data_IF_249923424144
#
_entry.id   IF_249923424144
#
_cell.length_a   1.000
_cell.length_b   1.000
_cell.length_c   1.000
_cell.angle_alpha   90.00
_cell.angle_beta   90.00
_cell.angle_gamma   90.00
#
_symmetry.space_group_name_H-M   'P 1'
#
loop_
_entity.id
_entity.type
_entity.pdbx_description
1 polymer ?
#
# COMPACT_ATOMS: atom_id res chain seq x y z
N UNK A 1 -38.44 6.66 30.92
CA UNK A 1 -38.35 6.12 29.62
C UNK A 1 -36.96 6.80 29.32
N UNK A 2 -35.90 5.84 29.35
CA UNK A 2 -34.83 6.41 28.78
C UNK A 2 -34.54 5.82 27.36
N UNK A 3 -34.48 6.32 26.47
CA UNK A 3 -33.55 6.47 24.95
C UNK A 3 -32.61 5.96 24.85
N UNK A 4 -32.57 4.12 24.49
CA UNK A 4 -31.20 4.16 24.34
C UNK A 4 -30.64 4.21 23.24
N UNK A 5 -29.03 4.23 23.24
CA UNK A 5 -28.57 5.24 22.11
C UNK A 5 -28.62 4.05 20.96
N UNK A 6 -29.21 4.99 19.96
CA UNK A 6 -29.23 4.20 18.57
C UNK A 6 -28.02 3.46 18.24
N UNK A 7 -27.87 1.66 18.36
CA UNK A 7 -26.82 1.40 17.46
C UNK A 7 -26.18 1.89 16.63
N UNK A 8 -24.72 2.12 16.77
CA UNK A 8 -23.52 2.42 15.34
C UNK A 8 -23.83 1.15 15.06
N UNK A 9 -24.87 1.21 13.65
CA UNK A 9 -24.91 0.40 12.68
C UNK A 9 -23.39 -0.21 12.67
N UNK A 10 -22.80 -1.49 12.97
CA UNK A 10 -21.58 -2.26 12.79
C UNK A 10 -20.79 -1.81 11.53
N UNK A 11 -19.96 -0.40 11.89
CA UNK A 11 -18.54 -0.25 10.70
C UNK A 11 -18.30 -1.23 10.91
N UNK A 12 -17.01 -0.99 9.91
CA UNK A 12 -16.00 -1.45 9.84
C UNK A 12 -14.68 -1.06 10.94
N UNK A 13 -14.32 -1.39 11.34
CA UNK A 13 -13.37 -0.70 12.49
C UNK A 13 -11.93 -0.95 11.97
N UNK A 14 -12.00 -0.05 11.22
CA UNK A 14 -10.96 0.42 10.45
C UNK A 14 -10.36 2.13 9.99
N UNK A 15 -9.39 2.37 10.28
CA UNK A 15 -8.80 3.54 9.98
C UNK A 15 -8.05 3.54 8.65
N UNK A 16 -8.52 4.79 7.99
CA UNK A 16 -8.28 4.70 6.38
C UNK A 16 -6.85 5.80 6.51
N UNK A 17 -5.64 5.45 5.81
CA UNK A 17 -4.36 6.68 5.62
C UNK A 17 -4.18 6.85 4.17
N UNK A 18 -4.28 8.10 3.97
CA UNK A 18 -3.69 8.29 3.12
C UNK A 18 -2.75 9.48 3.27
N UNK A 19 -1.38 9.59 2.24
CA UNK A 19 -0.31 10.11 2.40
C UNK A 19 -0.29 10.63 1.09
N UNK A 20 -0.32 12.43 1.34
CA UNK A 20 -0.28 13.13 -0.08
C UNK A 20 0.73 13.83 0.01
N UNK A 21 1.13 13.65 -1.32
CA UNK A 21 2.49 14.95 -1.82
C UNK A 21 2.10 15.15 -2.91
N UNK A 22 1.52 16.19 -3.45
CA UNK A 22 1.31 17.16 -4.66
C UNK A 22 0.50 16.11 -5.64
N UNK A 23 -0.37 15.85 -5.07
CA UNK A 23 -1.46 14.78 -5.45
C UNK A 23 -2.57 15.60 -6.52
N UNK A 24 -2.71 16.62 -6.16
CA UNK A 24 -3.49 17.42 -7.04
C UNK A 24 -4.93 16.97 -7.52
N UNK A 25 -5.06 17.04 -8.52
CA UNK A 25 -6.48 16.16 -8.61
C UNK A 25 -7.02 15.16 -8.63
N UNK A 26 -5.72 14.04 -8.63
CA UNK A 26 -6.07 12.40 -7.59
C UNK A 26 -6.56 12.50 -6.36
N UNK A 27 -5.98 13.45 -5.29
CA UNK A 27 -6.06 13.38 -4.51
C UNK A 27 -8.20 13.39 -3.97
N UNK A 28 -8.67 14.41 -4.44
CA UNK A 28 -10.07 14.99 -4.64
C UNK A 28 -10.76 13.66 -5.24
N UNK A 29 -10.34 13.12 -6.40
CA UNK A 29 -11.07 11.62 -6.55
C UNK A 29 -11.14 10.53 -5.94
N UNK A 30 -10.34 10.47 -5.17
CA UNK A 30 -9.49 9.45 -4.22
C UNK A 30 -10.51 9.71 -3.08
N UNK A 31 -10.53 11.26 -2.61
CA UNK A 31 -11.37 11.25 -1.26
C UNK A 31 -13.05 11.25 -1.70
N UNK A 32 -13.00 11.54 -2.78
CA UNK A 32 -14.57 11.28 -3.36
C UNK A 32 -15.01 9.91 -3.33
N UNK A 33 -14.26 8.75 -3.89
CA UNK A 33 -14.76 7.57 -4.05
C UNK A 33 -14.38 7.31 -2.77
N UNK A 34 -13.93 7.67 -1.54
CA UNK A 34 -13.89 6.98 -0.12
C UNK A 34 -15.16 7.74 0.75
N UNK A 35 -15.70 8.59 0.36
CA UNK A 35 -16.64 9.02 0.61
C UNK A 35 -18.10 8.44 0.48
N UNK A 36 -18.08 7.98 -0.76
CA UNK A 36 -18.85 7.13 -1.65
C UNK A 36 -18.68 5.42 -1.25
N UNK A 37 -17.98 5.21 0.46
CA UNK A 37 -18.28 3.79 0.65
C UNK A 37 -19.32 3.36 1.05
N UNK A 38 -19.97 2.23 0.99
CA UNK A 38 -21.40 1.75 1.26
C UNK A 38 -21.23 1.37 2.88
N UNK A 39 -19.67 1.04 3.31
CA UNK A 39 -19.46 1.02 4.30
C UNK A 39 -18.34 1.91 4.93
N UNK A 40 -19.01 2.83 6.03
CA UNK A 40 -17.77 4.26 5.89
C UNK A 40 -16.87 3.27 7.58
N UNK A 41 -15.73 3.86 6.54
CA UNK A 41 -14.05 3.78 7.88
C UNK A 41 -14.92 4.48 9.26
N UNK A 42 -14.26 4.19 10.21
CA UNK A 42 -13.93 4.76 11.90
C UNK A 42 -13.27 6.23 11.83
N UNK A 43 -12.44 6.08 10.95
CA UNK A 43 -11.22 7.31 10.76
C UNK A 43 -10.44 7.19 9.51
N UNK A 44 -10.70 8.67 9.11
CA UNK A 44 -9.61 9.44 7.80
C UNK A 44 -8.83 9.81 8.37
N UNK A 45 -7.54 9.75 8.01
CA UNK A 45 -6.30 10.47 8.10
C UNK A 45 -6.10 11.11 6.90
N UNK A 46 -5.73 11.93 6.90
CA UNK A 46 -4.55 12.43 5.41
C UNK A 46 -3.22 13.19 6.00
N UNK A 47 -2.13 12.44 5.84
CA UNK A 47 -0.93 13.36 5.99
C UNK A 47 -0.79 13.98 4.30
N UNK A 48 -0.75 15.17 4.61
CA UNK A 48 -0.27 16.73 4.13
C UNK A 48 1.38 16.40 4.18
N UNK A 49 2.08 15.81 3.37
CA UNK A 49 4.01 15.62 3.51
C UNK A 49 4.50 16.71 3.00
N UNK A 50 4.17 17.89 2.74
CA UNK A 50 4.81 18.93 2.42
C UNK A 50 3.96 19.26 0.94
N UNK A 51 2.75 19.52 0.70
CA UNK A 51 2.50 19.48 -0.20
C UNK A 51 2.47 21.33 -0.88
N UNK A 52 2.78 21.31 -1.97
CA UNK A 52 2.77 22.85 -2.49
C UNK A 52 2.08 23.32 -3.78
N UNK A 53 1.02 22.46 -3.96
CA UNK A 53 -0.35 21.86 -5.18
C UNK A 53 -1.48 22.70 -4.41
N UNK A 54 -1.39 22.69 -3.27
CA UNK A 54 -2.50 23.01 -2.74
C UNK A 54 -3.49 22.07 -2.59
N UNK A 55 -3.24 20.75 -2.74
CA UNK A 55 -4.09 19.38 -3.05
C UNK A 55 -4.90 19.39 -1.86
N UNK A 56 -4.32 19.51 -0.59
CA UNK A 56 -4.62 18.83 0.74
C UNK A 56 -5.72 20.15 1.46
N UNK A 57 -5.89 21.57 0.88
CA UNK A 57 -6.83 22.44 1.29
C UNK A 57 -8.71 22.07 1.41
N UNK A 58 -9.38 21.41 0.45
CA UNK A 58 -10.44 20.88 0.30
C UNK A 58 -11.12 19.77 1.14
N UNK A 59 -9.53 19.03 1.95
CA UNK A 59 -10.16 17.72 1.98
C UNK A 59 -11.36 17.47 3.08
N UNK A 60 -10.93 18.07 4.03
CA UNK A 60 -12.07 17.80 4.99
C UNK A 60 -13.63 18.42 4.53
N UNK A 61 -13.81 19.16 3.36
CA UNK A 61 -14.82 19.39 2.90
C UNK A 61 -15.68 18.24 2.03
N UNK A 62 -14.63 17.34 1.45
CA UNK A 62 -15.05 16.23 0.97
C UNK A 62 -15.42 15.42 1.77
N UNK A 63 -14.82 15.07 2.85
CA UNK A 63 -14.88 14.09 4.22
C UNK A 63 -15.31 14.80 5.43
N UNK A 64 -16.74 14.86 5.84
CA UNK A 64 -16.28 15.77 7.41
C UNK A 64 -15.89 14.73 8.21
N UNK A 65 -15.03 15.16 9.05
CA UNK A 65 -14.30 14.65 10.02
C UNK A 65 -13.07 13.96 9.71
N UNK A 66 -13.04 14.25 8.26
CA UNK A 66 -11.36 13.60 8.27
C UNK A 66 -10.21 14.72 9.03
N UNK A 67 -9.17 13.82 9.19
CA UNK A 67 -8.38 14.76 10.36
C UNK A 67 -7.37 15.06 9.06
N UNK A 68 -6.52 16.33 8.85
CA UNK A 68 -5.47 16.57 8.64
C UNK A 68 -3.69 16.29 9.03
N UNK A 69 -2.93 15.86 9.07
CA UNK A 69 -2.07 16.28 9.48
C UNK A 69 -1.03 16.54 8.56
N UNK A 70 -0.53 17.84 9.11
CA UNK A 70 0.44 18.92 7.96
C UNK A 70 1.84 18.50 8.11
N UNK A 71 2.82 18.03 7.60
CA UNK A 71 4.14 18.06 7.80
C UNK A 71 5.16 19.32 6.96
N UNK A 72 6.31 19.61 7.67
CA UNK A 72 6.80 20.82 7.33
C UNK A 72 7.38 20.61 6.12
N UNK A 73 8.20 19.51 6.16
CA UNK A 73 8.89 18.54 5.39
C UNK A 73 8.51 16.93 4.31
N UNK A 74 9.09 17.14 3.73
CA UNK A 74 8.38 15.77 3.04
C UNK A 74 9.24 14.60 3.65
N UNK A 75 8.54 13.76 4.23
CA UNK A 75 8.98 12.80 5.39
C UNK A 75 9.20 11.43 4.51
N UNK A 76 8.71 11.42 3.30
CA UNK A 76 8.56 9.81 2.45
C UNK A 76 7.33 9.69 2.83
N UNK A 77 6.77 8.42 1.87
CA UNK A 77 5.74 7.38 2.06
C UNK A 77 6.09 6.56 3.59
N UNK A 78 6.97 6.32 4.36
CA UNK A 78 7.10 5.19 4.86
C UNK A 78 6.89 5.65 6.71
N UNK A 79 7.84 7.20 6.02
CA UNK A 79 7.56 7.61 7.66
C UNK A 79 6.31 8.70 7.81
N UNK A 80 5.55 9.10 6.55
CA UNK A 80 4.29 9.68 6.64
C UNK A 80 3.51 8.91 7.07
N UNK A 81 3.21 7.20 6.58
CA UNK A 81 2.34 6.22 7.13
C UNK A 81 2.52 6.04 8.55
N UNK A 82 3.66 5.84 9.05
CA UNK A 82 3.82 5.81 10.28
C UNK A 82 3.47 6.71 11.61
N UNK A 83 3.70 8.01 11.10
CA UNK A 83 2.88 9.40 11.89
C UNK A 83 1.58 9.10 11.67
N UNK A 84 0.68 9.13 10.72
CA UNK A 84 -0.90 8.78 10.53
C UNK A 84 -0.99 7.81 11.83
N UNK A 85 -0.39 6.55 11.88
CA UNK A 85 -0.59 5.50 12.15
C UNK A 85 -0.40 5.83 14.36
N UNK A 86 0.74 6.65 14.53
CA UNK A 86 0.66 6.81 15.96
C UNK A 86 0.55 8.00 16.03
N UNK A 87 -0.65 8.79 15.46
CA UNK A 87 -1.67 9.84 15.43
C UNK A 87 -3.44 9.18 15.61
N UNK A 88 -3.60 8.39 14.68
CA UNK A 88 -4.34 7.33 15.00
C UNK A 88 -4.91 7.12 16.58
N UNK A 89 -6.38 7.29 16.10
CA UNK A 89 -7.85 6.19 17.12
C UNK A 89 -6.95 5.23 16.87
N UNK A 90 -6.98 4.22 18.04
CA UNK A 90 -7.39 2.69 18.11
C UNK A 90 -8.27 2.19 17.22
N UNK A 91 -8.34 1.29 16.27
CA UNK A 91 -8.66 0.89 15.25
C UNK A 91 -8.33 -1.06 15.22
N UNK A 92 -9.17 -1.77 14.77
CA UNK A 92 -8.54 -3.22 14.91
C UNK A 92 -7.70 -3.39 13.48
N UNK A 93 -8.10 -2.65 12.46
CA UNK A 93 -7.29 -2.58 11.00
C UNK A 93 -6.62 -1.39 10.73
N UNK A 94 -6.11 -1.38 9.62
CA UNK A 94 -4.99 -0.21 8.87
C UNK A 94 -5.81 -0.29 7.03
N UNK A 95 -6.04 0.53 7.02
CA UNK A 95 -6.09 0.64 5.33
C UNK A 95 -5.17 1.58 4.47
N UNK A 96 -4.25 1.59 4.07
CA UNK A 96 -3.69 2.57 3.75
C UNK A 96 -4.22 2.35 1.99
N UNK A 97 -3.93 4.10 1.52
CA UNK A 97 -4.43 4.09 0.42
C UNK A 97 -3.72 5.42 -0.46
N UNK A 98 -3.35 5.01 -1.23
CA UNK A 98 -2.59 6.49 -1.97
C UNK A 98 -3.80 7.47 -2.94
N UNK A 99 -3.00 8.92 -2.78
CA UNK A 99 -3.63 9.68 -3.28
C UNK A 99 -4.30 9.43 -4.57
N UNK A 100 -3.77 8.75 -5.61
CA UNK A 100 -3.83 8.42 -7.20
C UNK A 100 -4.48 6.98 -7.00
N UNK A 101 -5.21 6.86 -5.92
CA UNK A 101 -6.27 5.07 -6.41
C UNK A 101 -7.50 5.60 -5.33
N UNK A 102 -8.51 4.84 -6.81
CA UNK A 102 -9.87 4.85 -6.41
C UNK A 102 -10.72 3.90 -6.11
N UNK A 103 -10.92 3.62 -4.98
CA UNK A 103 -11.43 2.87 -4.29
C UNK A 103 -13.06 2.35 -5.02
N UNK A 104 -13.66 1.25 -5.72
CA UNK A 104 -14.86 1.26 -5.81
C UNK A 104 -15.50 1.19 -4.57
N UNK A 105 -17.24 1.33 -4.86
CA UNK A 105 -18.01 1.52 -3.23
C UNK A 105 -18.19 0.83 -2.58
N UNK A 106 -17.84 -0.40 -2.83
CA UNK A 106 -17.87 -1.86 -2.11
C UNK A 106 -16.19 -2.49 -1.59
N UNK A 107 -15.36 -1.43 -1.65
CA UNK A 107 -14.09 -1.52 -1.46
C UNK A 107 -13.98 -2.17 0.24
N UNK A 108 -14.32 -1.42 1.20
CA UNK A 108 -14.08 -1.36 2.62
C UNK A 108 -15.18 -2.54 2.88
N UNK A 109 -16.51 -3.02 2.42
CA UNK A 109 -17.03 -3.92 2.69
C UNK A 109 -16.42 -5.49 2.22
N UNK A 110 -15.97 -5.51 1.07
CA UNK A 110 -15.00 -6.01 0.85
C UNK A 110 -13.75 -6.54 1.23
N UNK A 111 -13.26 -5.88 1.61
CA UNK A 111 -12.23 -6.33 2.93
C UNK A 111 -12.57 -6.56 3.92
N UNK A 112 -13.71 -6.33 4.38
CA UNK A 112 -14.28 -6.58 6.08
C UNK A 112 -14.81 -7.59 6.08
N UNK A 113 -15.52 -8.04 4.42
CA UNK A 113 -15.68 -9.50 4.33
C UNK A 113 -14.86 -10.76 4.62
N UNK A 114 -13.70 -10.00 3.47
CA UNK A 114 -12.02 -10.90 3.62
C UNK A 114 -11.92 -11.10 5.01
N UNK A 115 -11.80 -10.50 5.84
CA UNK A 115 -11.29 -10.43 7.00
C UNK A 115 -11.81 -11.29 7.88
N UNK A 116 -13.19 -11.52 7.60
CA UNK A 116 -14.41 -12.77 8.16
C UNK A 116 -14.32 -13.81 7.37
N UNK A 117 -14.21 -13.82 6.09
CA UNK A 117 -13.92 -15.48 5.68
C UNK A 117 -12.60 -15.97 5.72
N UNK A 118 -11.42 -15.28 6.05
CA UNK A 118 -10.35 -15.27 6.07
C UNK A 118 -9.29 -14.71 7.46
N UNK A 119 -9.91 -15.33 8.56
CA UNK A 119 -9.38 -14.46 9.71
C UNK A 119 -7.93 -14.87 10.20
N UNK A 120 -7.26 -15.81 9.56
CA UNK A 120 -5.94 -16.40 9.53
C UNK A 120 -5.10 -15.50 8.84
N UNK A 121 -5.55 -14.33 7.64
CA UNK A 121 -4.79 -13.50 7.25
C UNK A 121 -4.32 -12.27 8.36
N UNK A 122 -3.32 -11.86 8.13
CA UNK A 122 -3.20 -10.34 9.05
C UNK A 122 -3.12 -9.50 7.90
N UNK A 123 -3.27 -9.44 6.63
CA UNK A 123 -2.93 -8.64 5.58
C UNK A 123 -3.95 -8.97 4.76
N UNK A 124 -4.06 -8.37 4.24
CA UNK A 124 -4.82 -8.10 2.54
C UNK A 124 -4.65 -7.09 1.05
N UNK A 125 -4.06 -7.77 0.34
CA UNK A 125 -3.67 -6.72 -0.84
C UNK A 125 -5.02 -7.00 -1.56
N UNK A 126 -5.08 -5.96 -2.08
CA UNK A 126 -6.41 -5.58 -2.79
C UNK A 126 -5.87 -5.57 -4.84
N UNK A 127 -7.34 -5.64 -5.73
CA UNK A 127 -7.59 -5.88 -7.02
C UNK A 127 -7.12 -4.74 -7.54
N UNK A 128 -5.92 -4.36 -7.96
CA UNK A 128 -5.63 -3.17 -8.24
C UNK A 128 -5.80 -2.81 -10.03
N UNK A 129 -6.83 -1.95 -10.27
CA UNK A 129 -6.94 -2.29 -11.86
C UNK A 129 -6.10 -1.40 -12.51
N UNK A 130 -5.59 -1.10 -13.67
CA UNK A 130 -5.26 0.18 -14.22
C UNK A 130 -6.60 1.02 -14.29
N UNK A 131 -6.48 2.68 -13.63
CA UNK A 131 -6.75 3.42 -14.16
C UNK A 131 -7.48 4.11 -15.16
N UNK A 132 -6.43 3.91 -16.62
CA UNK A 132 -6.38 4.32 -17.48
C UNK A 132 -7.00 3.20 -18.82
N UNK A 133 -7.13 1.70 -18.14
CA UNK A 133 -7.43 0.53 -18.53
C UNK A 133 -7.65 -0.12 -17.86
N UNK A 134 -9.20 -0.42 -17.45
CA UNK A 134 -9.57 -1.37 -16.15
C UNK A 134 -9.55 -2.52 -16.57
N UNK A 135 -9.33 -3.11 -17.66
CA UNK A 135 -9.48 -4.46 -18.31
C UNK A 135 -8.11 -4.86 -18.05
N UNK A 136 -7.05 -4.17 -17.61
CA UNK A 136 -6.18 -4.40 -16.96
C UNK A 136 -6.10 -4.92 -15.48
N UNK A 137 -4.73 -5.54 -15.26
CA UNK A 137 -4.64 -5.48 -13.79
C UNK A 137 -3.18 -4.41 -13.97
N UNK A 138 -3.32 -3.33 -12.48
CA UNK A 138 -2.23 -2.92 -12.16
C UNK A 138 -1.36 -3.49 -11.28
N UNK A 139 -2.00 -4.82 -10.27
CA UNK A 139 -1.77 -5.84 -9.71
C UNK A 139 -2.64 -6.44 -8.77
N UNK A 140 -1.97 -7.30 -7.92
CA UNK A 140 -2.80 -8.17 -7.09
C UNK A 140 -1.72 -8.56 -6.32
N UNK A 141 -1.38 -7.63 -5.37
CA UNK A 141 0.13 -7.75 -4.24
C UNK A 141 1.30 -8.26 -5.20
N UNK A 142 2.21 -8.05 -4.37
CA UNK A 142 4.03 -8.75 -4.94
C UNK A 142 4.16 -9.85 -4.19
N UNK A 143 5.01 -10.80 -5.27
CA UNK A 143 5.54 -11.80 -5.02
C UNK A 143 7.14 -11.01 -4.62
N UNK A 144 8.09 -12.08 -4.34
CA UNK A 144 9.58 -12.41 -3.98
C UNK A 144 10.19 -13.50 -3.88
N UNK A 145 10.71 -13.63 -4.54
CA UNK A 145 11.68 -14.39 -5.14
C UNK A 145 13.28 -14.72 -3.78
N UNK A 146 13.90 -15.65 -3.84
CA UNK A 146 15.09 -15.45 -2.65
C UNK A 146 16.28 -14.81 -3.36
N UNK A 147 16.16 -14.77 -4.39
CA UNK A 147 17.35 -13.88 -5.18
C UNK A 147 16.97 -12.44 -4.88
N UNK A 148 16.13 -11.79 -4.19
CA UNK A 148 15.86 -10.54 -3.89
C UNK A 148 14.95 -10.46 -4.80
N UNK A 149 14.78 -10.94 -5.88
CA UNK A 149 13.81 -10.11 -6.77
C UNK A 149 12.39 -10.06 -6.45
N UNK A 150 11.99 -8.62 -6.59
CA UNK A 150 10.83 -8.38 -6.25
C UNK A 150 9.64 -8.42 -7.33
N UNK A 151 8.57 -8.58 -7.61
CA UNK A 151 7.41 -8.15 -8.37
C UNK A 151 6.21 -8.24 -7.82
N UNK A 152 5.29 -7.27 -8.83
CA UNK A 152 4.15 -6.76 -9.12
C UNK A 152 3.18 -8.04 -9.70
N UNK A 153 2.68 -9.06 -8.97
CA UNK A 153 1.96 -10.12 -9.19
C UNK A 153 0.65 -9.54 -10.45
N UNK A 154 0.63 -10.16 -11.85
CA UNK A 154 -0.48 -9.93 -12.54
C UNK A 154 -0.45 -8.26 -13.25
N UNK A 155 0.94 -7.75 -12.61
CA UNK A 155 0.74 -6.48 -13.53
C UNK A 155 0.67 -6.42 -15.16
N UNK A 156 -0.30 -6.04 -15.83
CA UNK A 156 -0.72 -5.62 -17.22
C UNK A 156 -0.89 -6.64 -18.11
N UNK A 157 -1.67 -7.62 -16.94
CA UNK A 157 -2.07 -8.77 -17.10
C UNK A 157 -3.84 -8.72 -17.31
N UNK A 158 -4.95 -9.21 -17.86
CA UNK A 158 -6.14 -9.21 -17.77
C UNK A 158 -6.40 -9.38 -16.67
N UNK A 159 -7.56 -8.12 -16.22
CA UNK A 159 -8.46 -8.25 -15.16
C UNK A 159 -9.39 -9.10 -14.50
N UNK A 160 -9.39 -10.56 -15.77
CA UNK A 160 -10.16 -11.64 -15.30
C UNK A 160 -9.75 -12.95 -15.25
N UNK A 161 -10.26 -14.15 -15.37
CA UNK A 161 -9.34 -15.49 -15.51
C UNK A 161 -9.12 -15.86 -13.73
N UNK A 162 -7.78 -15.95 -13.57
CA UNK A 162 -7.19 -16.62 -12.26
C UNK A 162 -7.10 -15.68 -11.52
N UNK A 163 -6.79 -14.60 -11.35
CA UNK A 163 -7.00 -13.53 -10.80
C UNK A 163 -8.19 -12.88 -9.67
N UNK A 164 -9.13 -13.80 -10.37
CA UNK A 164 -10.97 -13.50 -9.60
C UNK A 164 -11.03 -14.00 -8.45
N UNK A 165 -10.10 -15.09 -7.96
CA UNK A 165 -10.10 -16.21 -7.16
C UNK A 165 -8.64 -15.70 -5.63
N UNK A 166 -9.38 -15.52 -4.41
CA UNK A 166 -8.98 -15.49 -3.71
C UNK A 166 -7.34 -16.64 -3.12
N UNK A 167 -5.89 -15.86 -2.60
CA UNK A 167 -4.89 -16.26 -2.54
C UNK A 167 -3.94 -16.14 -1.79
N UNK A 168 -2.96 -16.27 -1.50
CA UNK A 168 -2.20 -16.24 -0.75
C UNK A 168 -1.33 -15.66 -1.33
N UNK A 169 -0.25 -14.12 -1.06
CA UNK A 169 0.20 -13.55 -1.53
C UNK A 169 1.73 -13.09 -0.87
N UNK A 170 2.68 -12.88 -1.09
CA UNK A 170 4.07 -12.43 -0.12
C UNK A 170 3.47 -11.20 0.85
N UNK A 171 3.25 -10.18 -0.11
CA UNK A 171 3.18 -8.63 0.60
C UNK A 171 1.90 -8.08 -0.13
N UNK A 172 0.96 -7.04 0.17
CA UNK A 172 0.25 -6.17 0.12
C UNK A 172 0.84 -5.29 -0.95
N UNK A 173 0.52 -4.39 -1.96
CA UNK A 173 0.84 -3.45 -2.86
C UNK A 173 0.49 -1.83 -1.83
N UNK A 174 1.16 -1.21 -1.20
CA UNK A 174 0.88 -0.14 -0.05
C UNK A 174 -0.13 0.86 -0.83
N UNK A 175 -0.18 1.03 -2.03
CA UNK A 175 -0.94 1.64 -2.93
C UNK A 175 -2.72 1.67 -2.56
N UNK A 176 -2.62 0.48 -2.19
CA UNK A 176 -4.10 -0.08 -1.59
C UNK A 176 -4.22 -1.27 -0.71
N UNK A 177 -4.00 -1.22 0.59
CA UNK A 177 -3.80 -2.39 1.76
C UNK A 177 -4.36 -2.80 2.49
N UNK A 178 -4.55 -3.54 3.60
CA UNK A 178 -5.15 -3.58 4.71
C UNK A 178 -4.05 -4.75 5.40
N UNK A 179 -3.88 -3.70 6.60
CA UNK A 179 -3.35 -4.89 7.61
C UNK A 179 -4.27 -4.63 8.97
N UNK A 180 -3.98 -5.25 9.47
CA UNK A 180 -4.17 -5.66 11.20
C UNK A 180 -3.22 -4.79 12.16
N UNK A 181 -3.83 -4.33 12.78
CA UNK A 181 -3.05 -2.73 13.55
C UNK A 181 -1.65 -3.37 14.25
N UNK A 182 -2.69 -4.60 15.19
CA UNK A 182 -1.48 -5.21 16.22
C UNK A 182 -0.30 -6.15 15.03
N UNK A 183 -0.54 -6.65 14.25
CA UNK A 183 0.26 -7.25 13.43
C UNK A 183 1.23 -6.13 12.42
N UNK A 184 0.67 -4.37 12.31
CA UNK A 184 1.54 -3.84 11.50
C UNK A 184 2.56 -3.21 12.57
N UNK A 185 1.89 -3.14 14.02
CA UNK A 185 2.79 -2.40 15.50
C UNK A 185 4.23 -3.72 15.52
N UNK A 186 3.60 -4.72 15.57
CA UNK A 186 4.75 -6.19 15.77
C UNK A 186 5.83 -5.99 15.37
N UNK A 187 5.54 -5.87 13.70
CA UNK A 187 6.64 -5.43 13.27
C UNK A 187 7.34 -4.47 12.80
N UNK A 188 6.77 -3.41 14.00
CA UNK A 188 7.72 -2.27 14.09
C UNK A 188 7.39 -1.24 13.05
N UNK A 189 5.84 -1.09 12.06
CA UNK A 189 5.93 -0.52 11.28
C UNK A 189 6.72 -0.59 10.00
N UNK A 190 6.44 0.92 9.15
CA UNK A 190 7.31 0.79 8.11
C UNK A 190 8.45 0.92 8.68
N UNK A 191 9.67 0.65 7.41
CA UNK A 191 10.91 0.98 8.03
C UNK A 191 11.21 2.53 6.71
N UNK A 192 11.63 3.59 7.86
CA UNK A 192 11.43 5.00 7.51
C UNK A 192 12.63 5.45 6.57
N UNK A 193 13.07 4.54 6.72
CA UNK A 193 14.88 5.03 5.83
C UNK A 193 14.80 4.61 4.44
N UNK A 194 14.03 3.47 4.40
CA UNK A 194 13.17 3.14 2.75
C UNK A 194 12.75 4.20 1.85
N UNK A 195 12.24 5.84 2.84
CA UNK A 195 11.44 6.74 2.35
C UNK A 195 10.19 6.52 0.97
N UNK A 196 10.72 5.82 -0.08
CA UNK A 196 9.04 5.03 -0.71
C UNK A 196 9.86 4.16 -1.67
N UNK A 197 9.30 3.17 -2.24
CA UNK A 197 8.96 1.80 -2.84
C UNK A 197 10.03 1.03 -1.94
N UNK A 198 9.71 -0.26 -2.38
CA UNK A 198 9.71 -1.63 -1.30
C UNK A 198 9.70 -1.31 0.01
N UNK A 199 9.14 -0.79 0.52
CA UNK A 199 8.85 -0.82 1.98
C UNK A 199 7.66 -1.49 2.43
N UNK A 200 6.72 -1.82 1.54
CA UNK A 200 5.71 -2.68 1.85
C UNK A 200 5.88 -4.28 1.54
N UNK A 201 7.07 -4.27 0.70
CA UNK A 201 7.75 -5.67 0.23
C UNK A 201 8.70 -5.69 1.52
N UNK A 202 9.22 -4.97 2.21
CA UNK A 202 10.16 -5.00 3.58
C UNK A 202 9.36 -5.29 4.57
N UNK A 203 8.28 -4.77 4.75
CA UNK A 203 7.08 -5.19 5.90
C UNK A 203 6.28 -6.43 5.86
N UNK A 204 5.93 -6.50 4.65
CA UNK A 204 5.35 -8.12 4.08
C UNK A 204 6.61 -9.14 4.40
N UNK A 205 8.17 -8.72 4.27
CA UNK A 205 8.69 -9.56 4.66
C UNK A 205 9.12 -10.34 6.08
N UNK A 206 8.98 -8.89 7.00
CA UNK A 206 9.32 -8.88 8.12
C UNK A 206 8.21 -9.74 9.37
N UNK A 207 6.53 -9.00 8.40
CA UNK A 207 5.91 -9.74 8.79
C UNK A 207 5.99 -11.29 8.81
N UNK A 208 6.08 -11.84 7.51
CA UNK A 208 6.29 -13.38 7.42
C UNK A 208 6.91 -14.15 8.23
N UNK A 209 8.49 -13.63 8.45
CA UNK A 209 9.41 -14.01 9.35
C UNK A 209 9.06 -14.07 11.22
N UNK A 210 7.33 -12.95 11.20
CA UNK A 210 7.01 -12.99 12.15
C UNK A 210 5.84 -14.44 12.59
N UNK A 211 5.60 -14.61 11.63
CA UNK A 211 4.62 -15.91 11.11
C UNK A 211 3.42 -15.19 10.93
N UNK A 212 2.99 -14.03 10.24
CA UNK A 212 1.96 -13.30 9.30
C UNK A 212 1.65 -13.76 8.42
N UNK A 213 0.56 -14.12 7.94
CA UNK A 213 0.00 -14.40 6.34
C UNK A 213 -0.49 -13.01 5.64
N UNK A 214 -0.34 -13.47 4.69
CA UNK A 214 -0.92 -12.07 3.38
C UNK A 214 -2.26 -12.75 2.62
N UNK A 215 -3.35 -12.46 2.60
CA UNK A 215 -3.96 -12.60 1.80
C UNK A 215 -4.44 -11.62 0.57
N UNK A 216 -4.70 -12.30 -0.41
CA UNK A 216 -5.45 -11.05 -1.96
C UNK A 216 -6.91 -11.61 -1.85
N UNK A 217 -7.83 -10.70 -1.47
CA UNK A 217 -9.13 -9.96 -1.79
C UNK A 217 -9.41 -9.23 -3.08
N UNK A 218 -10.08 -10.50 -4.12
CA UNK A 218 -9.93 -10.01 -5.58
C UNK A 218 -11.54 -8.84 -5.52
N UNK A 219 -12.55 -9.22 -4.48
CA UNK A 219 -13.32 -8.34 -4.51
C UNK A 219 -13.26 -6.81 -4.02
N UNK A 220 -12.54 -6.78 -3.27
CA UNK A 220 -11.72 -5.38 -3.02
C UNK A 220 -11.30 -4.68 -3.76
N UNK A 221 -11.31 -4.19 -5.19
CA UNK A 221 -11.63 -3.26 -6.22
C UNK A 221 -11.00 -1.98 -6.04
N UNK A 222 -10.07 -1.28 -6.69
CA UNK A 222 -9.65 -0.10 -6.92
C UNK A 222 -8.79 -0.02 -7.84
N UNK A 223 -9.21 1.40 -8.68
CA UNK A 223 -8.37 1.71 -9.55
C UNK A 223 -7.47 2.60 -9.36
N UNK A 224 -6.34 2.03 -9.94
CA UNK A 224 -4.64 3.25 -9.57
C UNK A 224 -4.12 3.46 -10.86
N UNK A 225 -3.93 4.78 -10.93
CA UNK A 225 -2.95 5.40 -11.89
C UNK A 225 -1.26 4.92 -12.06
N UNK A 226 -0.98 5.12 -10.40
CA UNK A 226 0.63 4.38 -10.94
C UNK A 226 1.46 5.46 -11.07
N UNK A 227 2.06 5.68 -9.93
CA UNK A 227 2.95 6.44 -10.41
C UNK A 227 2.94 7.70 -10.90
N UNK A 228 1.61 8.26 -10.41
CA UNK A 228 0.81 9.48 -10.81
C UNK A 228 1.59 11.11 -10.20
N UNK A 229 2.74 10.56 -9.22
CA UNK A 229 3.27 12.09 -8.36
C UNK A 229 4.71 11.51 -8.81
N UNK A 230 5.57 10.69 -9.36
CA UNK A 230 6.33 10.57 -9.17
C UNK A 230 7.13 10.02 -10.77
N UNK A 231 6.52 10.08 -11.47
CA UNK A 231 6.51 9.33 -13.44
C UNK A 231 7.17 8.03 -13.25
N UNK A 232 7.01 7.25 -14.13
CA UNK A 232 6.86 5.43 -14.19
C UNK A 232 8.33 5.88 -15.17
N UNK A 233 9.57 5.18 -14.59
CA UNK A 233 10.76 5.32 -14.64
C UNK A 233 11.94 6.74 -14.10
N UNK A 234 11.17 7.53 -13.71
CA UNK A 234 12.02 8.26 -13.02
C UNK A 234 13.73 8.28 -12.94
N UNK A 235 14.69 9.24 -12.48
CA UNK A 235 15.71 8.81 -11.42
C UNK A 235 15.68 8.19 -10.18
N UNK A 236 14.31 9.15 -9.30
CA UNK A 236 14.24 8.90 -8.00
C UNK A 236 13.63 7.73 -8.11
N UNK A 237 12.43 6.83 -8.89
CA UNK A 237 11.80 5.85 -8.71
C UNK A 237 12.87 4.84 -9.28
N UNK A 238 13.96 4.91 -9.81
CA UNK A 238 14.63 4.03 -9.88
C UNK A 238 16.11 3.67 -9.40
N UNK A 239 16.47 4.68 -8.97
CA UNK A 239 17.15 4.81 -7.31
C UNK A 239 16.88 4.38 -6.22
N UNK A 240 15.48 4.77 -5.74
CA UNK A 240 14.80 4.46 -4.74
C UNK A 240 14.19 2.76 -4.67
N UNK A 241 14.06 2.27 -6.19
CA UNK A 241 13.52 1.23 -6.24
C UNK A 241 14.64 -0.31 -6.08
N UNK A 242 15.90 0.47 -6.51
CA UNK A 242 17.13 -0.61 -6.82
C UNK A 242 17.45 -0.42 -5.22
N UNK A 243 18.12 0.62 -4.95
CA UNK A 243 18.18 0.66 -3.52
C UNK A 243 17.32 -0.13 -2.47
N UNK A 244 16.57 -0.01 -2.72
CA UNK A 244 15.95 -0.73 -1.43
C UNK A 244 14.83 -1.93 -1.34
N UNK A 245 15.70 -2.52 -2.79
CA UNK A 245 15.62 -3.90 -3.15
C UNK A 245 16.30 -4.47 -2.63
N UNK A 246 17.97 -4.25 -2.89
CA UNK A 246 19.20 -4.48 -2.05
C UNK A 246 18.91 -4.54 -0.78
N UNK A 247 18.82 -3.42 -0.30
CA UNK A 247 18.10 -3.36 1.39
C UNK A 247 17.33 -4.79 1.85
N UNK A 248 16.15 -4.42 1.01
CA UNK A 248 14.96 -5.72 1.32
C UNK A 248 16.02 -6.82 1.57
N UNK A 249 16.77 -7.20 0.56
CA UNK A 249 17.71 -8.74 0.68
C UNK A 249 18.24 -8.99 2.14
N UNK A 250 19.49 -7.74 1.90
CA UNK A 250 20.58 -7.96 3.03
C UNK A 250 19.76 -7.85 4.58
N UNK A 251 18.45 -6.79 4.41
CA UNK A 251 18.09 -6.89 5.49
C UNK A 251 17.43 -8.45 6.56
N UNK A 252 16.89 -8.52 5.58
CA UNK A 252 15.55 -9.46 5.95
C UNK A 252 15.76 -11.43 5.74
N UNK A 253 16.76 -11.25 4.55
CA UNK A 253 17.09 -12.58 4.29
C UNK A 253 17.04 -13.57 5.26
N UNK A 254 17.08 -14.37 6.14
CA UNK A 254 17.79 -15.57 6.73
C UNK A 254 18.70 -15.71 6.56
N UNK A 255 20.09 -15.83 7.80
CA UNK A 255 21.33 -16.09 7.44
C UNK A 255 21.94 -17.27 6.48
N UNK A 256 21.19 -19.06 6.60
CA UNK A 256 21.77 -19.92 5.37
C UNK A 256 21.07 -19.39 4.26
N UNK A 257 19.65 -19.34 3.99
CA UNK A 257 19.53 -18.45 2.62
C UNK A 257 20.35 -17.04 2.07
N UNK A 258 20.40 -15.98 2.50
CA UNK A 258 21.68 -15.18 2.34
C UNK A 258 22.80 -15.68 1.42
N UNK A 259 23.59 -16.45 2.36
CA UNK A 259 24.15 -16.87 1.66
C UNK A 259 24.31 -17.97 0.54
N UNK A 260 23.46 -18.73 0.45
CA UNK A 260 22.86 -19.39 -0.64
C UNK A 260 22.54 -18.54 -1.77
N UNK A 261 21.81 -17.88 -1.59
CA UNK A 261 21.53 -16.73 -2.88
C UNK A 261 21.61 -15.58 -3.29
N UNK A 262 23.06 -15.20 -2.13
CA UNK A 262 23.48 -14.45 -2.64
C UNK A 262 24.72 -13.82 -4.11
N UNK A 263 25.08 -14.79 -4.49
CA UNK A 263 25.69 -14.93 -5.86
C UNK A 263 24.19 -14.93 -6.78
N UNK A 264 22.97 -14.99 -7.19
CA UNK A 264 22.06 -15.18 -7.26
C UNK A 264 21.71 -13.41 -7.48
N UNK A 265 21.36 -12.94 -6.14
CA UNK A 265 21.41 -11.67 -6.18
C UNK A 265 22.50 -10.71 -6.65
N UNK A 266 23.47 -10.72 -6.38
CA UNK A 266 25.06 -10.05 -7.07
C UNK A 266 24.36 -10.24 -8.48
N UNK A 267 23.95 -11.19 -9.23
CA UNK A 267 24.14 -11.63 -10.54
C UNK A 267 22.32 -10.70 -11.28
N UNK A 268 21.75 -10.69 -10.45
CA UNK A 268 20.32 -10.14 -10.82
C UNK A 268 21.01 -8.18 -10.59
N UNK A 269 21.34 -8.16 -9.43
CA UNK A 269 22.09 -6.67 -9.57
C UNK A 269 22.87 -6.00 -10.47
N UNK A 270 23.97 -6.54 -11.30
CA UNK A 270 24.77 -6.62 -12.06
C UNK A 270 23.71 -6.92 -13.48
N UNK A 271 22.97 -7.48 -13.56
CA UNK A 271 22.02 -7.53 -14.69
C UNK A 271 21.26 -6.13 -14.92
N UNK A 272 20.87 -5.97 -13.94
CA UNK A 272 19.95 -4.60 -13.57
C UNK A 272 20.35 -3.29 -13.94
N UNK A 273 21.23 -3.49 -13.25
CA UNK A 273 22.40 -2.26 -13.80
C UNK A 273 22.76 -1.71 -15.17
N UNK A 274 23.85 -2.89 -15.67
CA UNK A 274 23.54 -3.36 -17.67
C UNK A 274 22.28 -2.89 -18.18
N UNK A 275 21.20 -3.48 -18.05
CA UNK A 275 19.77 -3.50 -18.51
C UNK A 275 19.52 -1.77 -18.52
N UNK A 276 19.81 -1.02 -17.07
CA UNK A 276 19.38 0.41 -17.21
C UNK A 276 20.49 1.50 -17.68
N UNK A 277 21.51 1.12 -18.05
CA UNK A 277 22.45 1.94 -18.30
C UNK A 277 22.66 1.60 -20.06
N UNK A 278 22.26 0.56 -20.97
CA UNK A 278 21.77 0.77 -22.23
C UNK A 278 20.23 1.39 -22.56
N UNK A 279 20.07 1.82 -21.55
CA UNK A 279 18.69 2.32 -21.66
C UNK A 279 18.53 4.16 -21.46
N UNK A 280 19.86 4.42 -21.23
CA UNK A 280 20.83 5.52 -20.58
C UNK A 280 19.78 6.37 -19.09
N UNK A 281 19.60 5.39 -18.51
CA UNK A 281 19.09 5.08 -17.07
C UNK A 281 19.96 5.31 -16.15
N UNK A 282 21.71 5.21 -15.94
CA UNK A 282 22.57 4.91 -15.74
C UNK A 282 23.41 5.86 -14.83
N UNK A 283 22.64 7.45 -15.48
CA UNK A 283 23.43 8.92 -14.57
C UNK A 283 22.90 9.28 -13.79
#
# INVERSE_FOLDING_TARGET
>A
MTAEPLSRSAGFDVTVVIVNHNGGRYLDRCLNALAAQTVPPRQVLLVDNASTDGSAEHAERIIPGLQVIRCAENLGFAAANNLAVARSEPSEWLALLNPDAFPAPHWLAALRQATQDDPHYALFGCRLLDAANPERLDGVGDGYHASGLAWRRGHGEAATGRHMQGAEIFAPCAAAALYRRTAFLDAGGFDERFFCYMEDVDLGFRLRLLGYRCGYAPTAIVHHVGSGSTGARSPFTVYHGHRNLVWTYVKNMPMPWFWLYLPAHLALNLLSVVWLAGRGQGR
#
